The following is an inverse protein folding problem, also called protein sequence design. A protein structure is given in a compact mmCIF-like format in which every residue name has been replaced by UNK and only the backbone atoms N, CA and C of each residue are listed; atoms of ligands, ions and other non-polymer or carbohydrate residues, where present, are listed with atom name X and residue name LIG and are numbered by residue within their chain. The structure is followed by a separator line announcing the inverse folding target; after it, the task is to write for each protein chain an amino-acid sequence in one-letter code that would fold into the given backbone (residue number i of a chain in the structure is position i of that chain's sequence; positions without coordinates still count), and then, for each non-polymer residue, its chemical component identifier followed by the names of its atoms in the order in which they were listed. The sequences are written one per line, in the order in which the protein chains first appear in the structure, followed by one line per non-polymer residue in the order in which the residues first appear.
data_IF_817936062682
#
_entry.id   IF_817936062682
#
_cell.length_a   1.000
_cell.length_b   1.000
_cell.length_c   1.000
_cell.angle_alpha   90.00
_cell.angle_beta   90.00
_cell.angle_gamma   90.00
#
_symmetry.space_group_name_H-M   'P 1'
#
loop_
_entity.id
_entity.type
_entity.pdbx_description
1 polymer ?
#
# COMPACT_ATOMS: atom_id res chain seq x y z
N UNK A 1 -2.00 3.60 6.07
CA UNK A 1 -1.48 2.16 5.33
C UNK A 1 -0.40 2.14 5.89
N UNK A 2 0.89 2.78 5.94
CA UNK A 2 2.35 2.78 5.85
C UNK A 2 3.13 2.83 7.21
N UNK A 3 2.24 2.64 8.14
CA UNK A 3 2.30 3.11 9.76
C UNK A 3 1.91 1.85 10.11
N UNK A 4 2.38 1.48 10.45
CA UNK A 4 1.89 -0.08 11.07
C UNK A 4 3.16 -0.29 12.12
N UNK A 5 3.84 0.25 12.99
CA UNK A 5 4.03 0.11 13.67
C UNK A 5 3.64 -0.29 14.73
N UNK A 6 4.45 -1.67 15.39
CA UNK A 6 3.53 -2.62 16.54
C UNK A 6 3.75 -1.76 17.73
N UNK A 7 3.02 -0.44 18.32
CA UNK A 7 3.44 -0.21 19.33
C UNK A 7 3.01 -0.69 21.05
N UNK A 8 2.19 -1.40 20.88
CA UNK A 8 2.54 -2.08 22.41
C UNK A 8 3.56 -3.54 21.98
N UNK A 9 4.41 -3.68 21.64
CA UNK A 9 5.70 -4.71 21.09
C UNK A 9 6.54 -2.98 21.31
N UNK A 10 6.52 -2.27 20.87
CA UNK A 10 7.47 -1.28 21.18
C UNK A 10 7.51 -0.92 22.79
N UNK A 11 6.43 -0.57 23.37
CA UNK A 11 6.26 -0.15 24.81
C UNK A 11 7.32 -1.34 25.56
N UNK A 12 7.00 -2.60 24.89
CA UNK A 12 7.81 -3.82 26.06
C UNK A 12 9.06 -4.20 25.56
N UNK A 13 9.63 -3.78 24.13
CA UNK A 13 10.27 -3.66 23.97
C UNK A 13 11.70 -3.11 23.91
N UNK A 14 11.93 -2.17 24.95
CA UNK A 14 12.51 -0.91 25.51
C UNK A 14 13.98 -1.10 24.51
N UNK A 15 14.04 -0.95 23.34
CA UNK A 15 15.46 -0.64 22.29
C UNK A 15 15.58 -2.19 21.88
N UNK A 16 14.64 -2.32 21.03
CA UNK A 16 14.80 -2.90 20.47
C UNK A 16 13.87 -2.61 19.03
N UNK A 17 14.48 -3.81 17.74
CA UNK A 17 14.24 -3.30 16.38
C UNK A 17 12.24 -2.65 16.34
N UNK A 18 11.95 -2.14 15.65
CA UNK A 18 10.90 -1.87 16.21
C UNK A 18 9.77 -2.71 14.97
N UNK A 19 9.09 -3.23 15.55
CA UNK A 19 8.40 -4.45 14.65
C UNK A 19 7.23 -3.58 13.46
N UNK A 20 7.54 -4.43 12.07
CA UNK A 20 6.66 -4.08 10.94
C UNK A 20 5.07 -5.35 11.55
N UNK A 21 4.02 -4.41 11.36
CA UNK A 21 3.02 -5.43 11.34
C UNK A 21 2.55 -5.77 9.98
N UNK A 22 3.15 -7.00 9.75
CA UNK A 22 3.35 -7.36 8.17
C UNK A 22 2.05 -8.53 7.38
N UNK A 23 1.31 -8.82 8.99
CA UNK A 23 0.13 -9.97 8.39
C UNK A 23 -0.96 -9.20 8.27
N UNK A 24 -1.87 -9.56 7.29
CA UNK A 24 -3.09 -9.20 6.61
C UNK A 24 -2.83 -8.04 5.62
N UNK A 25 -1.21 -7.65 5.15
CA UNK A 25 -1.05 -6.87 4.31
C UNK A 25 -1.92 -6.11 3.38
N UNK A 26 -2.25 -7.59 2.47
CA UNK A 26 -3.50 -7.37 1.79
C UNK A 26 -4.81 -7.04 1.69
N UNK A 27 -5.58 -7.31 2.77
CA UNK A 27 -6.42 -6.94 3.25
C UNK A 27 -6.53 -5.15 3.62
N UNK A 28 -5.25 -4.87 4.26
CA UNK A 28 -5.22 -3.48 4.59
C UNK A 28 -4.75 -2.30 4.13
N UNK A 29 -3.97 -2.83 2.82
CA UNK A 29 -3.60 -2.01 1.45
C UNK A 29 -5.25 -2.00 0.66
N UNK A 30 -6.08 -2.93 0.92
CA UNK A 30 -7.41 -2.93 0.04
C UNK A 30 -8.36 -1.86 1.02
N UNK A 31 -8.21 -1.89 2.19
CA UNK A 31 -9.02 -0.92 3.42
C UNK A 31 -8.61 0.19 2.89
N UNK A 32 -7.59 0.59 2.52
CA UNK A 32 -6.58 2.20 2.17
C UNK A 32 -7.11 1.98 1.03
N UNK A 33 -7.29 1.44 0.02
CA UNK A 33 -7.94 1.81 -0.98
C UNK A 33 -9.76 2.27 -1.32
N UNK A 34 -10.16 1.52 -0.92
CA UNK A 34 -11.16 1.88 -0.37
C UNK A 34 -11.68 3.23 0.76
N UNK A 35 -10.88 3.30 1.07
CA UNK A 35 -10.47 4.73 2.25
C UNK A 35 -10.36 6.08 1.60
N UNK A 36 -9.29 5.69 0.35
CA UNK A 36 -8.97 6.90 -0.88
C UNK A 36 -10.10 6.92 -1.72
N UNK A 37 -11.04 6.19 -1.50
CA UNK A 37 -12.32 6.16 -2.84
C UNK A 37 -11.94 5.47 -4.38
N UNK A 38 -10.82 4.71 -4.39
CA UNK A 38 -10.35 4.27 -5.66
C UNK A 38 -11.83 3.35 -6.22
N UNK A 39 -11.69 2.74 -7.20
CA UNK A 39 -13.04 2.34 -7.90
C UNK A 39 -12.81 0.52 -7.20
N UNK A 40 -14.16 -0.31 -7.26
CA UNK A 40 -14.04 -1.56 -6.97
C UNK A 40 -13.11 -2.42 -7.62
N UNK A 41 -12.29 -2.10 -9.19
CA UNK A 41 -11.67 -3.00 -10.03
C UNK A 41 -10.33 -2.21 -9.60
N UNK A 42 -9.92 -1.43 -9.11
CA UNK A 42 -8.63 -0.53 -8.32
C UNK A 42 -8.28 -1.30 -6.93
N UNK A 43 -9.29 -1.24 -6.41
CA UNK A 43 -9.43 -1.88 -4.95
C UNK A 43 -9.02 -3.52 -5.02
N UNK A 44 -10.07 -4.20 -6.04
CA UNK A 44 -9.42 -5.60 -5.96
C UNK A 44 -8.10 -5.55 -6.94
N UNK A 45 -7.38 -4.72 -7.49
CA UNK A 45 -6.33 -5.24 -7.93
C UNK A 45 -5.16 -4.70 -7.35
N UNK A 46 -5.37 -3.64 -6.10
CA UNK A 46 -4.64 -3.40 -5.31
C UNK A 46 -4.15 -4.76 -4.28
N UNK A 47 -2.72 -4.97 -4.16
CA UNK A 47 -2.43 -6.34 -3.14
C UNK A 47 -1.37 -5.55 -2.72
N UNK A 48 -0.61 -6.59 -1.90
CA UNK A 48 0.38 -6.87 -1.28
C UNK A 48 1.09 -7.54 -2.14
N UNK A 49 2.69 -7.08 -2.47
CA UNK A 49 3.94 -8.40 -3.68
C UNK A 49 4.42 -8.52 -2.31
N UNK A 50 5.26 -7.89 -1.37
CA UNK A 50 5.98 -9.41 -0.36
C UNK A 50 5.67 -8.26 1.60
N UNK A 51 5.62 -9.36 1.97
CA UNK A 51 5.35 -9.07 3.44
C UNK A 51 5.86 -9.90 4.35
N UNK A 52 7.34 -9.02 5.16
CA UNK A 52 7.98 -10.31 6.47
C UNK A 52 8.09 -8.91 7.82
N UNK A 53 8.22 -9.51 8.22
CA UNK A 53 8.72 -8.64 9.29
C UNK A 53 9.99 -7.70 9.12
N UNK A 54 10.75 -7.97 8.52
CA UNK A 54 12.11 -6.75 7.81
C UNK A 54 11.30 -5.49 7.36
N UNK A 55 10.58 -6.02 6.14
CA UNK A 55 10.02 -5.62 4.91
C UNK A 55 8.35 -5.41 4.22
N UNK A 56 7.49 -4.34 4.42
CA UNK A 56 6.45 -4.82 3.23
C UNK A 56 6.75 -4.06 2.27
N UNK A 57 5.91 -4.42 1.33
CA UNK A 57 5.90 -3.85 -0.35
C UNK A 57 4.70 -4.29 -0.26
N UNK A 58 4.09 -3.02 -0.97
CA UNK A 58 2.43 -2.76 -1.61
C UNK A 58 2.64 -2.26 -3.38
N UNK A 59 1.67 -2.73 -3.56
CA UNK A 59 1.39 -2.24 -5.42
C UNK A 59 0.02 -1.89 -5.07
N UNK A 60 -0.43 -0.44 -5.60
CA UNK A 60 -2.05 0.26 -5.84
C UNK A 60 -2.06 0.20 -6.99
N UNK A 61 -3.06 0.30 -7.66
CA UNK A 61 -3.40 0.52 -8.62
C UNK A 61 -4.16 1.52 -8.75
N UNK A 62 -4.56 2.71 -9.88
CA UNK A 62 -5.41 3.90 -10.16
C UNK A 62 -5.90 3.68 -11.70
N UNK A 63 -6.89 3.66 -12.29
CA UNK A 63 -7.74 3.90 -12.89
C UNK A 63 -7.77 5.36 -13.31
N UNK A 64 -7.70 6.25 -14.31
CA UNK A 64 -8.27 8.09 -14.37
C UNK A 64 -8.26 8.09 -16.24
N UNK A 65 -9.19 8.77 -16.22
CA UNK A 65 -9.64 9.38 -17.61
C UNK A 65 -9.23 10.73 -17.98
N UNK A 66 -7.84 10.41 -18.37
CA UNK A 66 -7.74 11.99 -18.56
C UNK A 66 -8.03 13.21 -19.51
N UNK A 67 -8.27 14.44 -19.14
CA UNK A 67 -9.17 15.28 -20.00
C UNK A 67 -7.53 15.89 -21.11
N UNK A 68 -7.70 15.27 -21.91
CA UNK A 68 -6.47 15.82 -22.91
C UNK A 68 -7.28 16.05 -24.10
N UNK A 69 -8.16 17.22 -24.23
CA UNK A 69 -8.95 17.54 -25.37
C UNK A 69 -8.21 17.67 -26.70
N UNK A 70 -7.38 16.53 -27.02
CA UNK A 70 -6.71 16.58 -27.81
C UNK A 70 -6.91 14.86 -28.69
N UNK A 71 -7.74 14.62 -29.81
CA UNK A 71 -8.39 13.90 -30.36
C UNK A 71 -7.96 12.37 -30.51
N UNK A 72 -7.02 11.65 -29.72
CA UNK A 72 -6.11 10.50 -29.90
C UNK A 72 -6.20 10.07 -28.96
N UNK A 73 -5.93 10.29 -27.43
CA UNK A 73 -6.21 9.57 -26.57
C UNK A 73 -7.16 9.64 -25.35
N UNK A 74 -8.01 8.67 -26.01
CA UNK A 74 -9.57 8.45 -25.21
C UNK A 74 -9.89 7.66 -24.16
N UNK A 75 -8.58 6.64 -24.21
CA UNK A 75 -8.58 5.74 -22.82
C UNK A 75 -8.58 5.89 -21.49
N UNK A 76 -9.32 5.43 -20.49
CA UNK A 76 -8.69 5.18 -19.41
C UNK A 76 -7.30 4.82 -19.26
N UNK A 77 -6.63 5.50 -18.26
CA UNK A 77 -5.02 5.22 -17.73
C UNK A 77 -5.11 4.33 -16.74
N UNK A 78 -4.52 3.29 -16.52
CA UNK A 78 -4.44 2.58 -15.67
C UNK A 78 -2.58 2.60 -14.86
N UNK A 79 -2.63 2.97 -13.93
CA UNK A 79 -1.19 3.03 -13.34
C UNK A 79 -1.09 2.20 -11.97
N UNK A 80 0.29 2.03 -11.90
CA UNK A 80 0.12 1.14 -10.74
C UNK A 80 1.55 2.30 -9.78
N UNK A 81 1.46 2.49 -8.60
CA UNK A 81 2.05 2.82 -7.50
C UNK A 81 2.51 1.86 -6.66
N UNK A 82 4.15 1.50 -6.51
CA UNK A 82 4.50 0.89 -5.42
C UNK A 82 4.91 1.54 -4.53
N UNK A 83 4.91 1.06 -3.24
CA UNK A 83 5.66 1.60 -2.03
C UNK A 83 5.86 0.46 -1.14
N UNK A 84 7.01 0.66 -0.48
CA UNK A 84 8.17 -0.07 0.23
C UNK A 84 8.07 0.53 1.87
N UNK A 85 7.91 -0.54 2.49
CA UNK A 85 8.82 -0.31 4.35
C UNK A 85 9.43 -0.75 4.23
N UNK A 86 10.58 -0.44 5.22
CA UNK A 86 11.59 -1.40 5.66
C UNK A 86 12.41 -1.05 6.90
N UNK A 87 12.46 -1.78 7.65
CA UNK A 87 12.83 -1.69 9.17
C UNK A 87 14.74 -1.36 8.83
N UNK A 88 14.62 -0.04 8.98
CA UNK A 88 16.34 0.67 9.35
C UNK A 88 17.01 0.65 10.76
N UNK A 89 16.13 -0.21 11.76
CA UNK A 89 17.05 -0.18 13.33
C UNK A 89 16.94 -1.56 13.07
N UNK A 90 18.40 -2.17 13.03
CA UNK A 90 18.62 -4.13 13.72
C UNK A 90 19.85 -4.13 14.49
#
# INVERSE_FOLDING_TARGET
AAQDIDREALYDDTGGPAPINYENCDARVKAFAAEMNLTGADIAATHCVAADAARVQVEVQLTYSPVFTGAFYGGAVVVHGRAVAENEVG
#
